data_IF_444243509622
#
_entry.id   IF_444243509622
#
_cell.length_a   1.000
_cell.length_b   1.000
_cell.length_c   1.000
_cell.angle_alpha   90.00
_cell.angle_beta   90.00
_cell.angle_gamma   90.00
#
_symmetry.space_group_name_H-M   'P 1'
#
loop_
_entity.id
_entity.type
_entity.pdbx_description
1 polymer ?
#
# COMPACT_ATOMS: atom_id res chain seq x y z
N UNK A 1 6.40 -15.02 29.67
CA UNK A 1 5.86 -14.06 29.02
C UNK A 1 7.59 -13.73 28.45
N UNK A 2 8.90 -13.83 29.06
CA UNK A 2 9.97 -13.76 27.83
C UNK A 2 10.28 -14.58 27.01
N UNK A 3 9.63 -15.75 26.53
CA UNK A 3 9.33 -16.58 25.47
C UNK A 3 9.33 -16.25 23.85
N UNK A 4 7.78 -15.68 23.82
CA UNK A 4 7.48 -14.87 22.51
C UNK A 4 8.35 -14.05 21.92
N UNK A 5 9.17 -13.45 22.52
CA UNK A 5 9.99 -11.94 22.15
C UNK A 5 11.19 -12.81 21.54
N UNK A 6 11.88 -13.92 21.87
CA UNK A 6 12.77 -14.89 21.03
C UNK A 6 12.42 -15.39 19.36
N UNK A 7 11.19 -15.58 19.89
CA UNK A 7 10.75 -16.51 18.12
C UNK A 7 10.74 -14.96 17.12
N UNK A 8 10.75 -14.02 17.71
CA UNK A 8 10.75 -12.93 16.77
C UNK A 8 11.55 -12.17 15.75
N UNK A 9 12.92 -12.56 16.69
CA UNK A 9 14.09 -12.33 16.56
C UNK A 9 15.10 -13.40 15.81
N UNK A 10 14.28 -14.28 15.39
CA UNK A 10 15.52 -15.67 14.72
C UNK A 10 15.12 -15.54 12.70
N UNK A 11 16.51 -15.74 12.66
CA UNK A 11 16.29 -15.70 10.97
C UNK A 11 15.37 -17.04 10.44
N UNK A 12 14.90 -16.38 9.21
CA UNK A 12 13.68 -17.45 9.37
C UNK A 12 14.56 -18.22 7.55
N UNK A 13 13.93 -19.46 7.07
CA UNK A 13 14.31 -19.99 6.90
C UNK A 13 13.49 -20.10 4.98
N UNK A 14 13.90 -19.68 4.00
CA UNK A 14 13.50 -18.94 2.47
C UNK A 14 12.64 -19.90 2.20
N UNK A 15 12.12 -21.17 2.50
CA UNK A 15 11.16 -21.65 2.43
C UNK A 15 9.75 -21.67 3.21
N UNK A 16 9.63 -21.28 4.24
CA UNK A 16 9.06 -20.18 5.16
C UNK A 16 8.72 -18.83 4.80
N UNK A 17 9.80 -17.89 4.37
CA UNK A 17 9.68 -16.78 3.80
C UNK A 17 8.69 -16.96 2.89
N UNK A 18 9.13 -17.94 1.58
CA UNK A 18 8.50 -18.22 0.30
C UNK A 18 6.56 -18.38 1.06
N UNK A 19 6.60 -19.37 1.46
CA UNK A 19 4.71 -19.68 2.11
C UNK A 19 4.45 -18.52 2.58
N UNK A 20 4.70 -17.38 3.58
CA UNK A 20 4.27 -16.31 4.04
C UNK A 20 4.17 -15.30 3.03
N UNK A 21 5.36 -14.97 1.92
CA UNK A 21 4.76 -14.19 0.67
C UNK A 21 3.86 -14.95 -0.26
N UNK A 22 3.65 -15.70 -0.38
CA UNK A 22 1.97 -16.20 -1.30
C UNK A 22 0.84 -15.41 -0.74
N UNK A 23 0.87 -15.70 1.06
CA UNK A 23 -0.14 -15.00 1.85
C UNK A 23 0.20 -12.95 1.54
N UNK A 24 0.83 -12.83 2.04
CA UNK A 24 0.99 -11.77 1.73
C UNK A 24 0.82 -11.04 0.15
N UNK A 25 1.27 -11.32 -0.73
CA UNK A 25 0.91 -11.34 -2.41
C UNK A 25 -0.17 -11.58 -2.95
N UNK A 26 -1.17 -12.33 -1.95
CA UNK A 26 -2.39 -12.16 -2.29
C UNK A 26 -3.52 -10.95 -2.06
N UNK A 27 -2.89 -10.40 -1.03
CA UNK A 27 -4.05 -8.96 -0.61
C UNK A 27 -4.37 -8.79 -1.54
N UNK A 28 -5.41 -7.93 -2.29
CA UNK A 28 -5.34 -7.17 -3.37
C UNK A 28 -5.23 -5.41 -3.38
N UNK A 29 -4.94 -5.26 -3.83
CA UNK A 29 -4.46 -5.31 -4.92
C UNK A 29 -3.11 -5.96 -4.77
N UNK A 30 -2.67 -7.06 -5.66
CA UNK A 30 -1.87 -8.00 -5.19
C UNK A 30 -0.28 -7.38 -5.02
N UNK A 31 0.27 -8.08 -3.94
CA UNK A 31 1.76 -7.41 -3.70
C UNK A 31 2.11 -8.12 -4.01
N UNK A 32 3.98 -7.44 -4.85
CA UNK A 32 4.93 -7.86 -4.96
C UNK A 32 6.11 -7.65 -4.12
N UNK A 33 5.74 -8.31 -2.74
CA UNK A 33 6.99 -8.60 -2.17
C UNK A 33 7.63 -9.64 -2.74
N UNK A 34 9.18 -9.34 -2.97
CA UNK A 34 10.08 -11.07 -3.06
C UNK A 34 11.27 -10.82 -2.09
N UNK A 35 11.65 -12.09 -1.83
CA UNK A 35 12.78 -12.38 -1.28
C UNK A 35 13.97 -12.23 -2.00
N UNK A 36 15.03 -11.45 -1.53
CA UNK A 36 16.13 -11.21 -2.13
C UNK A 36 18.04 -12.15 -1.45
N UNK A 37 18.33 -12.53 -2.01
CA UNK A 37 19.79 -13.18 -1.46
C UNK A 37 20.62 -12.00 -1.74
N UNK A 38 21.81 -12.01 -0.89
CA UNK A 38 22.77 -11.67 -1.24
C UNK A 38 24.42 -12.20 -0.70
N UNK A 39 25.05 -11.91 -1.38
CA UNK A 39 26.58 -12.18 -0.59
C UNK A 39 26.66 -11.42 -0.08
N UNK A 40 27.20 -11.54 1.55
CA UNK A 40 27.69 -10.68 2.41
C UNK A 40 29.08 -10.72 2.49
N UNK A 41 29.15 -9.70 3.20
CA UNK A 41 31.31 -9.31 2.89
C UNK A 41 31.99 -10.22 3.74
N UNK A 42 31.21 -10.67 4.34
CA UNK A 42 31.96 -11.71 5.41
C UNK A 42 31.54 -13.09 5.18
N UNK A 43 31.40 -13.13 3.95
CA UNK A 43 30.99 -14.74 3.41
C UNK A 43 29.70 -15.32 4.11
N UNK A 44 28.92 -14.74 4.11
CA UNK A 44 27.28 -15.36 5.09
C UNK A 44 26.55 -14.60 3.98
N UNK A 45 25.50 -15.12 3.99
CA UNK A 45 24.46 -14.49 3.18
C UNK A 45 22.93 -13.43 3.89
N UNK A 46 23.41 -12.65 3.34
CA UNK A 46 22.66 -11.71 4.01
C UNK A 46 20.37 -11.94 3.12
N UNK A 47 19.66 -11.59 3.66
CA UNK A 47 18.55 -11.63 3.29
C UNK A 47 17.13 -10.56 3.45
N UNK A 48 16.82 -10.07 2.19
CA UNK A 48 15.62 -8.76 2.57
C UNK A 48 14.41 -9.34 1.95
N UNK A 49 13.66 -8.51 2.29
CA UNK A 49 12.40 -8.31 1.12
C UNK A 49 12.21 -7.15 0.48
N UNK A 50 12.07 -7.02 -1.00
CA UNK A 50 11.65 -6.06 -1.38
C UNK A 50 10.54 -5.89 -2.06
N UNK A 51 9.76 -4.78 -2.09
CA UNK A 51 8.49 -4.72 -2.98
C UNK A 51 8.54 -3.29 -3.31
N UNK A 52 8.15 -2.88 -4.41
CA UNK A 52 8.00 -1.58 -5.06
C UNK A 52 6.40 -0.88 -5.28
N UNK A 53 6.21 -0.23 -4.69
CA UNK A 53 4.82 0.68 -5.04
C UNK A 53 4.62 1.54 -5.78
N UNK A 54 3.74 1.68 -6.61
CA UNK A 54 3.16 3.10 -7.21
C UNK A 54 1.89 3.51 -7.31
N UNK A 55 2.04 5.09 -6.70
CA UNK A 55 0.65 5.65 -6.07
C UNK A 55 0.15 6.74 -7.35
N UNK A 56 -0.96 7.18 -7.19
CA UNK A 56 -1.16 7.79 -8.19
C UNK A 56 -0.71 9.30 -8.55
N UNK A 57 -0.47 9.79 -7.03
CA UNK A 57 0.13 10.92 -6.98
C UNK A 57 1.37 11.31 -6.09
N UNK A 58 1.96 12.60 -5.62
CA UNK A 58 2.68 12.85 -5.19
C UNK A 58 2.02 12.69 -3.16
N UNK A 59 1.15 13.47 -3.52
CA UNK A 59 0.25 13.55 -2.32
C UNK A 59 -0.36 12.40 -1.75
N UNK A 60 -0.53 11.09 -2.78
CA UNK A 60 -0.88 9.86 -2.40
C UNK A 60 0.52 9.38 -2.28
N UNK A 61 1.45 9.35 -2.25
CA UNK A 61 2.92 8.80 -1.73
C UNK A 61 2.78 9.39 -0.84
N UNK A 62 3.15 10.68 -0.16
CA UNK A 62 2.96 10.67 1.33
C UNK A 62 2.29 10.57 2.28
N UNK A 63 1.03 10.48 1.91
CA UNK A 63 -0.51 9.52 2.75
C UNK A 63 0.03 7.87 2.76
N UNK A 64 0.54 7.72 1.62
CA UNK A 64 1.18 5.58 2.17
C UNK A 64 2.23 6.09 2.88
N UNK A 65 3.43 6.72 2.78
CA UNK A 65 4.27 6.84 3.60
C UNK A 65 4.15 6.86 5.07
N UNK A 66 3.07 8.18 5.35
CA UNK A 66 3.07 8.71 6.69
C UNK A 66 2.02 7.38 7.06
N UNK A 67 1.51 6.41 6.68
CA UNK A 67 1.12 5.34 7.22
C UNK A 67 2.30 3.97 7.43
N UNK A 68 2.75 3.94 6.96
CA UNK A 68 4.12 3.12 7.08
C UNK A 68 5.14 3.49 8.55
N UNK A 69 5.29 5.13 8.25
CA UNK A 69 6.03 5.40 9.53
C UNK A 69 5.43 5.24 10.54
N UNK A 70 3.87 5.03 11.17
CA UNK A 70 3.37 4.95 12.09
C UNK A 70 2.97 3.10 12.20
N UNK A 71 3.23 2.60 11.29
CA UNK A 71 3.28 1.18 11.56
C UNK A 71 4.82 0.72 12.17
N UNK A 72 5.41 1.61 11.18
CA UNK A 72 6.99 0.72 11.53
C UNK A 72 7.26 0.98 13.42
N UNK A 73 6.88 2.33 13.43
CA UNK A 73 7.07 2.60 14.74
C UNK A 73 6.90 1.90 15.48
N UNK A 74 5.13 1.77 15.40
CA UNK A 74 4.26 0.81 16.48
C UNK A 74 5.13 -0.59 16.73
N UNK A 75 5.83 -0.83 15.69
CA UNK A 75 6.54 -2.56 15.60
C UNK A 75 7.34 -2.25 16.25
N UNK A 76 8.41 -1.27 16.09
CA UNK A 76 9.34 -0.82 16.27
C UNK A 76 10.71 -1.58 15.26
N UNK A 77 10.43 -1.61 14.17
CA UNK A 77 11.00 -2.30 13.20
C UNK A 77 10.60 -1.27 11.70
N UNK A 78 12.34 -0.93 11.34
CA UNK A 78 12.03 0.57 10.11
C UNK A 78 12.36 -0.50 9.33
N UNK A 79 12.02 0.22 7.80
CA UNK A 79 12.13 -0.01 6.53
C UNK A 79 13.29 0.34 5.74
N UNK A 80 13.79 0.18 5.07
CA UNK A 80 14.62 1.07 4.20
C UNK A 80 13.51 1.57 3.41
N UNK A 81 13.45 2.94 2.93
CA UNK A 81 12.47 3.55 1.84
C UNK A 81 13.27 4.63 0.90
N UNK A 82 12.25 4.42 -0.60
CA UNK A 82 13.47 5.14 -1.55
C UNK A 82 12.04 5.59 -2.45
N UNK A 83 11.96 6.58 -2.45
CA UNK A 83 10.79 7.39 -3.07
C UNK A 83 11.05 8.41 -4.44
N UNK A 84 10.53 8.05 -5.31
CA UNK A 84 10.66 9.34 -6.54
C UNK A 84 9.41 10.32 -7.15
N UNK A 85 8.67 10.53 -6.72
CA UNK A 85 7.39 11.36 -7.01
C UNK A 85 6.74 10.25 -6.22
N UNK A 86 5.72 9.50 -7.41
CA UNK A 86 4.85 8.69 -7.09
C UNK A 86 5.15 7.24 -7.11
N UNK A 87 6.38 6.25 -7.09
CA UNK A 87 7.28 5.38 -7.00
C UNK A 87 7.72 4.86 -6.05
N UNK A 88 7.28 4.23 -4.72
CA UNK A 88 8.32 3.93 -3.77
C UNK A 88 8.92 2.46 -3.53
N UNK A 89 10.27 2.64 -3.31
CA UNK A 89 10.43 0.73 -3.36
C UNK A 89 11.11 0.89 -1.88
N UNK A 90 10.58 -0.58 -0.79
CA UNK A 90 10.79 -0.82 0.05
C UNK A 90 11.82 -2.04 0.09
N UNK A 91 12.43 -2.01 1.53
CA UNK A 91 13.61 -2.95 2.00
C UNK A 91 13.10 -3.32 2.85
N UNK A 92 13.46 -4.35 3.71
CA UNK A 92 12.79 -5.04 4.65
C UNK A 92 13.85 -6.29 5.42
N UNK A 93 14.76 -5.97 6.21
CA UNK A 93 15.70 -6.92 6.93
C UNK A 93 15.54 -6.36 8.28
N UNK A 94 16.27 -7.62 9.04
CA UNK A 94 16.45 -7.23 10.21
C UNK A 94 17.63 -6.92 10.75
N UNK A 95 18.58 -5.83 11.18
CA UNK A 95 20.04 -5.49 11.30
C UNK A 95 20.45 -6.31 12.19
N UNK A 96 20.24 -6.66 13.62
CA UNK A 96 20.05 -7.47 14.78
C UNK A 96 20.49 -9.14 14.58
N UNK A 97 20.01 -9.41 13.50
CA UNK A 97 20.20 -10.73 13.46
C UNK A 97 21.01 -10.86 11.90
N UNK A 98 22.18 -10.16 11.48
CA UNK A 98 22.94 -10.26 10.48
C UNK A 98 22.45 -10.00 8.74
N UNK A 99 21.40 -8.91 9.27
CA UNK A 99 21.05 -8.53 7.76
C UNK A 99 19.75 -9.84 7.24
N UNK A 100 19.25 -10.23 8.19
CA UNK A 100 18.42 -11.39 7.74
C UNK A 100 16.90 -11.05 7.69
N UNK A 101 16.12 -11.75 7.19
CA UNK A 101 14.16 -12.08 7.21
C UNK A 101 14.35 -12.66 8.62
N UNK A 102 13.25 -11.79 9.23
CA UNK A 102 12.83 -12.54 10.20
C UNK A 102 11.60 -12.33 10.23
N UNK A 103 10.57 -12.85 11.31
CA UNK A 103 8.70 -12.92 11.47
C UNK A 103 8.71 -11.03 11.52
N UNK A 104 9.44 -10.12 11.88
CA UNK A 104 9.46 -8.39 12.16
C UNK A 104 9.17 -8.13 10.48
N UNK A 105 9.95 -8.85 9.93
CA UNK A 105 10.12 -8.27 8.18
C UNK A 105 8.23 -8.00 7.62
N UNK A 106 8.35 -10.27 7.50
CA UNK A 106 6.88 -10.38 7.43
C UNK A 106 6.01 -9.49 7.83
N UNK A 107 5.45 -9.68 9.08
CA UNK A 107 4.50 -8.77 9.69
C UNK A 107 4.85 -7.30 9.12
N UNK A 108 5.54 -6.85 9.21
CA UNK A 108 5.62 -5.50 8.55
C UNK A 108 5.17 -5.22 7.27
N UNK A 109 5.71 -6.23 6.28
CA UNK A 109 5.30 -6.23 4.52
C UNK A 109 3.57 -6.65 4.73
N UNK A 110 3.32 -6.67 5.58
CA UNK A 110 1.75 -7.86 5.46
C UNK A 110 1.18 -5.93 5.88
N UNK A 111 1.40 -5.81 7.08
CA UNK A 111 0.76 -3.89 7.29
C UNK A 111 0.78 -3.13 6.04
N UNK A 112 2.27 -3.14 5.45
CA UNK A 112 2.21 -2.01 4.57
C UNK A 112 1.07 -2.38 3.59
N UNK A 113 1.21 -4.01 3.50
CA UNK A 113 0.22 -4.78 1.86
C UNK A 113 -1.17 -3.65 2.09
N UNK A 114 -1.72 -4.11 3.43
CA UNK A 114 -2.82 -3.53 4.09
C UNK A 114 -3.12 -2.18 3.94
N UNK A 115 -1.84 -1.36 4.31
CA UNK A 115 -2.27 0.19 4.00
C UNK A 115 -2.20 0.86 2.54
N UNK A 116 -1.45 -0.03 1.66
CA UNK A 116 -2.01 0.30 0.27
C UNK A 116 -3.10 -0.42 -0.32
N UNK A 117 -3.41 -1.09 0.13
CA UNK A 117 -5.29 -1.46 -0.48
C UNK A 117 -6.00 -0.43 0.13
N UNK A 118 -6.02 -0.29 1.53
CA UNK A 118 -6.96 0.45 1.95
C UNK A 118 -6.37 2.23 1.37
N UNK A 119 -5.48 2.30 0.89
CA UNK A 119 -5.79 3.73 0.29
C UNK A 119 -6.31 3.41 -1.18
N UNK A 120 -5.92 2.53 -1.97
CA UNK A 120 -6.60 2.56 -3.16
C UNK A 120 -8.25 2.18 -3.19
N UNK A 121 -8.88 1.33 -2.26
CA UNK A 121 -10.24 1.25 -1.87
C UNK A 121 -10.67 2.88 -1.90
N UNK A 122 -9.97 3.64 -0.63
CA UNK A 122 -10.95 4.86 -0.11
C UNK A 122 -10.80 6.07 -1.52
N UNK A 123 -9.67 5.48 -2.55
CA UNK A 123 -9.36 6.61 -3.84
C UNK A 123 -10.56 6.25 -4.52
N UNK A 124 -10.51 4.56 -4.73
CA UNK A 124 -11.70 3.99 -6.18
C UNK A 124 -13.58 4.90 -5.43
N UNK A 125 -13.61 4.71 -3.72
CA UNK A 125 -14.79 5.14 -3.58
C UNK A 125 -14.89 6.43 -3.71
N UNK A 126 -13.83 7.47 -3.65
CA UNK A 126 -13.99 8.84 -3.97
C UNK A 126 -14.35 9.69 -4.92
N UNK A 127 -13.43 8.32 -6.39
CA UNK A 127 -13.97 8.60 -7.73
C UNK A 127 -15.08 8.73 -8.38
N UNK A 128 -15.76 7.36 -7.73
CA UNK A 128 -17.06 7.23 -7.88
C UNK A 128 -17.88 7.57 -7.23
N UNK A 129 -17.41 8.15 -6.07
CA UNK A 129 -18.83 9.21 -5.65
C UNK A 129 -18.63 10.50 -6.58
N UNK A 130 -17.80 10.98 -6.92
CA UNK A 130 -17.71 12.34 -7.91
C UNK A 130 -18.01 12.08 -8.88
N UNK A 131 -17.89 11.12 -9.73
CA UNK A 131 -18.99 10.59 -11.11
C UNK A 131 -20.32 10.87 -10.89
N UNK A 132 -20.74 10.40 -9.60
CA UNK A 132 -22.03 10.38 -9.80
C UNK A 132 -22.98 11.40 -9.24
N UNK A 133 -22.09 12.19 -8.38
CA UNK A 133 -22.35 13.62 -8.12
C UNK A 133 -22.57 14.26 -9.31
N UNK A 134 -21.44 14.29 -10.62
CA UNK A 134 -21.35 14.98 -11.61
C UNK A 134 -22.34 14.74 -12.41
N UNK A 135 -22.85 13.39 -12.54
CA UNK A 135 -24.42 13.17 -13.50
C UNK A 135 -25.35 13.00 -12.87
N UNK A 136 -25.83 13.35 -11.84
CA UNK A 136 -26.67 13.68 -11.10
C UNK A 136 -27.06 15.39 -11.63
N UNK A 137 -25.72 15.99 -11.25
CA UNK A 137 -25.45 17.75 -11.78
C UNK A 137 -25.70 17.81 -12.87
N UNK A 138 -25.63 17.47 -14.17
CA UNK A 138 -25.90 17.08 -15.59
C UNK A 138 -27.28 16.36 -15.89
N UNK A 139 -27.83 15.87 -15.37
CA UNK A 139 -29.22 15.53 -15.11
C UNK A 139 -30.27 16.62 -15.08
N UNK A 140 -29.91 17.42 -13.68
CA UNK A 140 -30.39 18.37 -12.96
C UNK A 140 -30.40 19.35 -14.24
N UNK A 141 -29.36 19.96 -15.30
CA UNK A 141 -28.95 20.82 -15.68
C UNK A 141 -30.34 20.97 -17.06
N UNK A 142 -29.96 19.59 -17.39
CA UNK A 142 -30.95 19.23 -18.87
C UNK A 142 -32.36 19.35 -18.66
N UNK A 143 -32.68 19.11 -17.57
CA UNK A 143 -34.15 19.23 -16.68
C UNK A 143 -34.46 20.47 -16.98
N UNK A 144 -33.80 21.45 -16.50
CA UNK A 144 -33.63 22.61 -16.26
C UNK A 144 -33.83 23.43 -17.34
N UNK A 145 -33.09 23.01 -18.17
CA UNK A 145 -32.99 23.72 -19.67
C UNK A 145 -34.40 23.09 -20.27
N UNK A 146 -34.96 22.29 -20.11
CA UNK A 146 -35.93 21.60 -21.28
C UNK A 146 -37.27 22.27 -20.51
N UNK A 147 -37.27 22.60 -19.25
CA UNK A 147 -38.28 23.47 -18.70
C UNK A 147 -38.25 24.52 -19.11
N UNK A 148 -37.38 24.88 -18.94
CA UNK A 148 -37.13 26.74 -19.61
C UNK A 148 -37.41 26.94 -21.24
N UNK A 149 -37.15 25.78 -21.79
CA UNK A 149 -37.66 25.69 -23.43
C UNK A 149 -39.46 25.44 -23.81
N UNK A 150 -40.03 24.49 -22.67
CA UNK A 150 -41.66 24.47 -22.28
C UNK A 150 -41.86 26.15 -21.74
N UNK A 151 -41.66 26.67 -21.02
CA UNK A 151 -41.98 27.64 -20.35
C UNK A 151 -42.19 29.11 -21.93
N UNK A 152 -41.06 29.32 -22.50
CA UNK A 152 -41.07 29.59 -23.67
C UNK A 152 -41.73 29.77 -24.74
N UNK A 153 -42.12 28.30 -25.00
CA UNK A 153 -43.13 28.04 -26.23
C UNK A 153 -44.36 28.12 -25.67
N UNK A 154 -45.18 28.39 -24.40
CA UNK A 154 -46.18 28.04 -23.69
C UNK A 154 -46.43 29.62 -23.76
N UNK A 155 -45.73 30.43 -23.03
CA UNK A 155 -46.05 31.83 -23.11
C UNK A 155 -46.21 32.63 -24.40
N UNK A 156 -45.59 32.04 -25.55
CA UNK A 156 -46.29 32.67 -27.18
C UNK A 156 -47.31 32.06 -27.61
N UNK A 157 -48.03 32.29 -27.18
CA UNK A 157 -49.70 31.98 -27.18
C UNK A 157 -50.85 33.19 -26.46
#
# INVERSE_FOLDING_TARGET
MRSSIRTFQKALDSAVIAEQLVHINKVTPPGNWKLILKAGADGQENTHLESDFKLKNFSKTWQFLNGIALAAHSQRHHPTITTTYNKVNLILTTHDVGDKVTHKDLRLALEIQRIHTEQIERESTKDANKSNFLEEARNLLDRTKASSIIDQLTRRQ
#
